data_IF_195723761005
#
_entry.id   IF_195723761005
#
_cell.length_a   1.000
_cell.length_b   1.000
_cell.length_c   1.000
_cell.angle_alpha   90.00
_cell.angle_beta   90.00
_cell.angle_gamma   90.00
#
_symmetry.space_group_name_H-M   'P 1'
#
loop_
_entity.id
_entity.type
_entity.pdbx_description
1 polymer ?
#
# COMPACT_ATOMS: atom_id res chain seq x y z
N UNK A 1 -19.23 40.02 -15.86
CA UNK A 1 -19.89 40.94 -14.56
C UNK A 1 -19.30 40.62 -13.62
N UNK A 2 -20.28 39.52 -12.99
CA UNK A 2 -19.72 39.23 -11.62
C UNK A 2 -18.49 38.70 -10.95
N UNK A 3 -17.43 37.77 -11.72
CA UNK A 3 -16.53 37.60 -11.32
C UNK A 3 -15.35 38.76 -10.94
N UNK A 4 -15.31 39.87 -11.87
CA UNK A 4 -14.62 41.05 -11.45
C UNK A 4 -14.92 41.22 -10.16
N UNK A 5 -16.50 41.51 -9.75
CA UNK A 5 -16.21 42.31 -8.71
C UNK A 5 -16.57 40.94 -7.23
N UNK A 6 -16.63 39.69 -7.48
CA UNK A 6 -16.39 38.59 -6.37
C UNK A 6 -15.17 38.78 -6.02
N UNK A 7 -13.89 38.69 -7.49
CA UNK A 7 -12.30 39.11 -7.20
C UNK A 7 -12.20 40.68 -6.45
N UNK A 8 -12.58 41.74 -6.11
CA UNK A 8 -12.01 43.20 -5.83
C UNK A 8 -12.64 42.77 -4.54
N UNK A 9 -13.86 42.11 -4.56
CA UNK A 9 -14.57 42.06 -3.21
C UNK A 9 -13.53 40.96 -1.76
N UNK A 10 -13.32 39.77 -2.50
CA UNK A 10 -12.14 39.19 -1.71
C UNK A 10 -10.94 40.00 -1.28
N UNK A 11 -10.26 40.54 -2.33
CA UNK A 11 -9.15 41.25 -2.19
C UNK A 11 -8.97 42.82 -1.22
N UNK A 12 -10.57 43.01 -1.06
CA UNK A 12 -10.90 44.17 -0.27
C UNK A 12 -10.16 43.85 1.63
N UNK A 13 -10.38 42.73 2.23
CA UNK A 13 -10.39 42.36 3.10
C UNK A 13 -9.28 41.47 3.74
N UNK A 14 -8.23 41.93 2.63
CA UNK A 14 -7.01 40.67 2.62
C UNK A 14 -6.65 39.99 3.99
N UNK A 15 -6.75 40.50 5.28
CA UNK A 15 -6.40 39.69 6.35
C UNK A 15 -7.76 38.38 6.69
N UNK A 16 -8.94 38.54 6.08
CA UNK A 16 -9.50 37.71 6.46
C UNK A 16 -9.25 36.88 5.28
N UNK A 17 -9.27 36.95 3.83
CA UNK A 17 -9.29 36.20 2.93
C UNK A 17 -7.72 35.43 3.11
N UNK A 18 -6.73 35.39 3.34
CA UNK A 18 -5.46 35.34 3.48
C UNK A 18 -6.06 33.94 4.17
N UNK A 19 -6.57 34.34 6.03
CA UNK A 19 -6.59 33.38 6.89
C UNK A 19 -7.46 32.09 6.49
N UNK A 20 -8.57 32.29 5.70
CA UNK A 20 -9.59 31.51 4.65
C UNK A 20 -8.73 30.32 3.61
N UNK A 21 -7.83 31.57 2.90
CA UNK A 21 -6.83 30.59 2.07
C UNK A 21 -5.74 29.86 2.48
N UNK A 22 -5.36 30.08 3.30
CA UNK A 22 -4.25 29.39 3.99
C UNK A 22 -5.04 28.02 4.95
N UNK A 23 -5.79 28.13 5.42
CA UNK A 23 -6.97 27.46 6.60
C UNK A 23 -7.12 26.28 5.15
N UNK A 24 -7.84 26.38 3.99
CA UNK A 24 -7.99 25.59 3.05
C UNK A 24 -6.51 24.84 2.27
N UNK A 25 -6.08 25.34 1.93
CA UNK A 25 -4.71 25.30 1.36
C UNK A 25 -4.11 24.14 2.39
N UNK A 26 -4.01 24.79 3.40
CA UNK A 26 -3.15 23.47 4.43
C UNK A 26 -3.78 22.05 4.53
N UNK A 27 -5.15 22.27 5.01
CA UNK A 27 -5.81 21.04 4.87
C UNK A 27 -5.84 20.42 3.56
N UNK A 28 -5.88 20.69 2.40
CA UNK A 28 -5.68 20.03 0.97
C UNK A 28 -4.46 19.50 1.19
N UNK A 29 -3.03 20.22 1.33
CA UNK A 29 -1.70 19.43 1.22
C UNK A 29 -1.88 18.71 2.44
N UNK A 30 -2.35 18.69 3.83
CA UNK A 30 -1.77 17.65 4.07
C UNK A 30 -2.76 16.12 3.66
N UNK A 31 -3.94 16.52 3.53
CA UNK A 31 -5.08 15.71 2.78
C UNK A 31 -4.13 14.59 1.61
N UNK A 32 -3.45 15.35 1.02
CA UNK A 32 -2.66 14.82 -0.41
C UNK A 32 -1.61 13.97 0.25
N UNK A 33 -1.12 14.73 1.57
CA UNK A 33 0.37 13.85 1.93
C UNK A 33 -0.20 12.48 2.59
N UNK A 34 -1.27 12.34 3.78
CA UNK A 34 -1.72 11.77 4.08
C UNK A 34 -2.09 10.12 3.08
N UNK A 35 -2.85 11.07 2.12
CA UNK A 35 -3.12 9.77 0.98
C UNK A 35 -2.33 9.16 0.40
N UNK A 36 -0.92 10.15 0.02
CA UNK A 36 0.44 8.96 -0.80
C UNK A 36 0.87 8.55 -0.01
N UNK A 37 0.96 9.08 1.65
CA UNK A 37 1.66 8.16 2.99
C UNK A 37 0.93 6.52 2.43
N UNK A 38 -0.60 6.63 2.51
CA UNK A 38 -1.64 5.20 2.65
C UNK A 38 -1.00 4.61 1.71
N UNK A 39 -1.02 5.12 0.08
CA UNK A 39 -0.85 4.27 -0.91
C UNK A 39 0.51 3.85 -1.14
N UNK A 40 1.63 4.19 -0.38
CA UNK A 40 3.32 3.98 -0.64
C UNK A 40 2.78 2.85 0.62
N UNK A 41 1.77 2.90 1.97
CA UNK A 41 2.48 2.00 2.79
C UNK A 41 1.74 0.73 1.92
N UNK A 42 0.43 0.71 1.44
CA UNK A 42 0.13 -0.43 1.26
C UNK A 42 0.67 -1.14 0.33
N UNK A 43 1.56 -0.81 -0.53
CA UNK A 43 2.53 -1.46 -1.73
C UNK A 43 3.41 -2.06 -0.98
N UNK A 44 4.31 -1.13 -0.41
CA UNK A 44 4.83 -1.66 0.80
C UNK A 44 4.68 -3.11 1.48
N UNK A 45 3.34 -2.72 1.97
CA UNK A 45 2.72 -3.72 2.99
C UNK A 45 2.37 -5.42 2.00
N UNK A 46 2.01 -4.93 0.47
CA UNK A 46 1.75 -6.35 -0.29
C UNK A 46 3.35 -6.30 -0.68
N UNK A 47 4.18 -6.11 -0.60
CA UNK A 47 5.76 -6.34 -0.73
C UNK A 47 6.18 -7.21 0.49
N UNK A 48 5.82 -6.85 1.77
CA UNK A 48 6.65 -7.28 2.80
C UNK A 48 5.12 -8.57 2.78
N UNK A 49 4.35 -8.66 2.63
CA UNK A 49 3.79 -9.95 3.31
C UNK A 49 3.92 -10.99 1.92
N UNK A 50 3.99 -10.99 0.62
CA UNK A 50 4.83 -12.13 -0.32
C UNK A 50 6.04 -12.01 0.09
N UNK A 51 7.02 -11.35 0.28
CA UNK A 51 8.36 -11.70 1.12
C UNK A 51 7.91 -12.38 2.19
N UNK A 52 7.68 -12.38 3.26
CA UNK A 52 7.41 -12.93 4.50
C UNK A 52 7.19 -13.98 4.73
N UNK A 53 5.56 -13.67 4.24
CA UNK A 53 4.61 -15.08 3.69
C UNK A 53 4.99 -15.94 2.83
N UNK A 54 4.89 -15.62 1.94
CA UNK A 54 4.75 -16.80 0.64
C UNK A 54 5.94 -16.05 -0.22
N UNK A 55 7.04 -16.72 0.10
CA UNK A 55 7.67 -16.98 -1.15
C UNK A 55 7.01 -16.86 -2.73
N UNK A 56 7.35 -16.58 -3.71
CA UNK A 56 5.85 -16.31 -4.99
C UNK A 56 5.59 -17.65 -5.04
N UNK A 57 5.88 -18.91 -5.23
CA UNK A 57 5.37 -20.03 -4.60
C UNK A 57 5.41 -21.06 -3.10
N UNK A 58 4.53 -21.05 -2.79
CA UNK A 58 4.37 -22.07 -1.31
C UNK A 58 3.94 -22.90 -2.07
N UNK A 59 4.63 -24.40 -1.63
CA UNK A 59 4.36 -25.83 -1.84
C UNK A 59 3.82 -26.04 0.11
N UNK A 60 2.58 -26.74 0.34
CA UNK A 60 2.36 -27.50 1.16
C UNK A 60 2.05 -28.52 0.94
N UNK A 61 1.80 -29.75 1.89
CA UNK A 61 1.50 -30.89 2.15
C UNK A 61 -0.10 -31.21 2.43
N UNK A 62 -1.44 -32.05 1.54
CA UNK A 62 -2.34 -31.94 1.85
C UNK A 62 -2.48 -32.18 3.40
N UNK A 63 -3.28 -31.08 3.85
CA UNK A 63 -4.29 -31.17 5.45
C UNK A 63 -3.26 -30.43 6.07
N UNK A 64 -2.22 -29.57 5.63
CA UNK A 64 -1.18 -28.65 6.42
C UNK A 64 -1.91 -27.16 6.79
N UNK A 65 -3.29 -26.72 6.61
CA UNK A 65 -4.10 -25.97 6.67
C UNK A 65 -4.97 -26.31 7.97
N UNK A 66 -5.46 -27.71 8.00
CA UNK A 66 -5.77 -27.95 9.17
C UNK A 66 -5.22 -28.23 10.42
N UNK A 67 -3.49 -28.57 10.22
CA UNK A 67 -3.34 -28.96 11.45
C UNK A 67 -1.49 -28.38 11.25
N UNK A 68 -1.25 -26.96 11.47
CA UNK A 68 0.00 -25.99 11.30
C UNK A 68 0.78 -26.78 12.52
N UNK A 69 1.64 -27.67 12.58
CA UNK A 69 2.35 -28.46 13.27
C UNK A 69 3.69 -29.11 12.83
N UNK A 70 4.81 -28.34 13.31
CA UNK A 70 6.41 -28.61 12.76
C UNK A 70 6.37 -29.97 12.19
N UNK A 71 5.88 -31.15 13.08
CA UNK A 71 5.72 -32.14 12.43
C UNK A 71 5.52 -32.87 11.10
N UNK A 72 4.69 -31.86 10.13
CA UNK A 72 4.31 -31.92 9.10
C UNK A 72 5.36 -31.12 8.33
N UNK A 73 6.39 -30.87 8.50
CA UNK A 73 7.64 -30.13 7.80
C UNK A 73 8.20 -31.49 6.67
N UNK A 74 8.20 -30.82 5.60
CA UNK A 74 9.05 -31.44 4.59
C UNK A 74 10.13 -31.80 5.26
N UNK A 75 11.12 -33.42 5.34
CA UNK A 75 12.41 -33.30 5.55
C UNK A 75 13.07 -32.99 4.07
N UNK A 76 14.02 -32.31 4.24
CA UNK A 76 14.69 -31.79 3.01
C UNK A 76 15.02 -32.69 2.38
N UNK A 77 14.76 -33.60 1.02
CA UNK A 77 15.66 -34.39 0.45
C UNK A 77 15.80 -33.55 -1.04
N UNK A 78 16.95 -33.34 -1.41
CA UNK A 78 17.58 -32.85 -2.94
C UNK A 78 16.94 -33.75 -4.05
N UNK A 79 16.07 -34.81 -4.03
CA UNK A 79 15.60 -35.14 -5.06
C UNK A 79 14.26 -34.53 -5.11
N UNK A 80 13.61 -34.04 -4.53
CA UNK A 80 12.01 -33.32 -4.83
C UNK A 80 12.57 -32.01 -5.10
N UNK A 81 13.80 -31.32 -5.22
CA UNK A 81 13.85 -29.93 -5.59
C UNK A 81 14.53 -29.99 -6.94
N UNK A 82 15.04 -31.07 -7.85
CA UNK A 82 14.94 -30.88 -8.94
C UNK A 82 13.45 -31.32 -9.82
N UNK A 83 12.62 -32.04 -9.41
CA UNK A 83 11.37 -32.39 -9.63
C UNK A 83 10.65 -30.43 -9.90
N UNK A 84 10.75 -30.04 -8.90
CA UNK A 84 10.20 -28.63 -9.35
C UNK A 84 11.03 -27.70 -9.84
N UNK A 85 12.04 -27.69 -10.35
CA UNK A 85 12.99 -26.94 -10.68
C UNK A 85 12.66 -27.53 -12.47
N UNK A 86 12.08 -28.87 -12.65
CA UNK A 86 11.88 -29.28 -13.64
C UNK A 86 10.32 -28.69 -14.68
N UNK A 87 9.61 -27.92 -13.83
CA UNK A 87 8.36 -27.27 -13.94
C UNK A 87 8.55 -26.25 -14.95
N UNK A 88 7.62 -25.82 -15.99
CA UNK A 88 8.11 -24.75 -16.78
C UNK A 88 7.19 -23.69 -16.47
N UNK A 89 7.99 -23.15 -15.94
CA UNK A 89 7.26 -21.57 -15.31
C UNK A 89 7.29 -20.99 -13.93
N UNK A 90 8.30 -21.83 -13.09
CA UNK A 90 8.67 -21.61 -11.57
C UNK A 90 10.25 -21.67 -11.67
#
# INVERSE_FOLDING_TARGET
MYLILAWRNIWRNKRRSLITILSITFAVLLACVMRSMQLGSYERMIENAVRFYTGYIQIHKDGYWNDKVIDNSFEFDSVKLSKVNSLKGV
#
